data_IF_542766842793
#
_entry.id   IF_542766842793
#
_cell.length_a   1.000
_cell.length_b   1.000
_cell.length_c   1.000
_cell.angle_alpha   90.00
_cell.angle_beta   90.00
_cell.angle_gamma   90.00
#
_symmetry.space_group_name_H-M   'P 1'
#
loop_
_entity.id
_entity.type
_entity.pdbx_description
1 polymer ?
#
# COMPACT_ATOMS: atom_id res chain seq x y z
N UNK A 1 -9.32 -14.33 0.97
CA UNK A 1 -8.54 -13.30 1.75
C UNK A 1 -9.56 -12.17 1.22
N UNK A 2 -10.46 -11.70 0.07
CA UNK A 2 -10.70 -10.42 -0.40
C UNK A 2 -11.76 -10.13 0.91
N UNK A 3 -12.70 -11.31 1.76
CA UNK A 3 -13.77 -10.84 2.53
C UNK A 3 -13.41 -10.25 3.63
N UNK A 4 -11.80 -10.80 3.96
CA UNK A 4 -11.24 -10.25 5.20
C UNK A 4 -10.62 -8.90 4.60
N UNK A 5 -9.86 -8.43 4.09
CA UNK A 5 -10.12 -6.98 3.66
C UNK A 5 -11.32 -6.28 3.30
N UNK A 6 -12.77 -6.75 2.76
CA UNK A 6 -13.73 -5.92 2.74
C UNK A 6 -14.08 -5.83 3.96
N UNK A 7 -13.94 -6.98 5.44
CA UNK A 7 -14.44 -6.97 6.60
C UNK A 7 -13.39 -5.86 7.14
N UNK A 8 -12.54 -5.72 7.40
CA UNK A 8 -11.60 -5.03 7.88
C UNK A 8 -11.75 -3.51 7.50
N UNK A 9 -12.22 -3.22 6.09
CA UNK A 9 -12.25 -1.81 5.33
C UNK A 9 -13.70 -1.86 6.01
N UNK A 10 -14.79 -2.61 6.35
CA UNK A 10 -16.12 -2.04 7.40
C UNK A 10 -15.76 -2.03 8.64
N UNK A 11 -15.33 -2.43 9.24
CA UNK A 11 -14.46 -1.88 10.92
C UNK A 11 -14.28 -0.91 10.86
N UNK A 12 -13.49 -0.29 9.61
CA UNK A 12 -12.58 1.16 9.92
C UNK A 12 -14.09 1.73 9.78
N UNK A 13 -14.66 1.72 9.07
CA UNK A 13 -15.72 2.67 8.76
C UNK A 13 -16.63 3.22 9.57
N UNK A 14 -16.48 1.94 10.74
CA UNK A 14 -17.66 2.02 11.69
C UNK A 14 -17.01 3.16 12.98
N UNK A 15 -15.66 2.75 13.21
CA UNK A 15 -14.76 3.25 14.26
C UNK A 15 -13.68 2.71 14.13
N UNK A 16 -12.81 2.99 15.17
CA UNK A 16 -11.25 2.66 16.09
C UNK A 16 -11.50 0.65 15.96
N UNK A 17 -10.52 -0.15 15.61
CA UNK A 17 -10.44 -1.37 15.77
C UNK A 17 -9.19 -2.15 16.90
N UNK A 18 -9.85 -2.30 18.08
CA UNK A 18 -9.14 -2.69 19.19
C UNK A 18 -8.54 -3.92 19.05
N UNK A 19 -7.31 -4.85 19.34
CA UNK A 19 -6.70 -5.58 19.46
C UNK A 19 -5.32 -5.87 20.37
N UNK A 20 -5.35 -7.02 21.10
CA UNK A 20 -4.12 -7.61 21.52
C UNK A 20 -3.25 -6.47 21.24
N UNK A 21 -1.64 -6.17 21.50
CA UNK A 21 -0.97 -5.29 21.18
C UNK A 21 0.40 -6.10 20.62
N UNK A 22 1.02 -6.66 20.05
CA UNK A 22 1.87 -7.08 19.28
C UNK A 22 3.00 -6.05 19.32
N UNK A 23 4.43 -7.12 19.04
CA UNK A 23 5.88 -6.04 19.23
C UNK A 23 5.77 -5.03 17.55
N UNK A 24 4.91 -5.52 16.92
CA UNK A 24 4.63 -4.62 15.54
C UNK A 24 3.80 -3.58 16.01
N UNK A 25 2.48 -4.20 16.33
CA UNK A 25 1.70 -2.55 17.14
C UNK A 25 2.38 -1.52 17.55
N UNK A 26 3.69 -1.79 18.55
CA UNK A 26 4.67 -1.22 19.02
C UNK A 26 5.09 0.12 18.15
N UNK A 27 5.71 -0.65 17.57
CA UNK A 27 6.58 -0.25 16.00
C UNK A 27 6.07 0.60 15.41
N UNK A 28 4.75 0.33 14.99
CA UNK A 28 3.69 0.70 14.04
C UNK A 28 3.23 2.17 14.67
N UNK A 29 3.06 2.07 16.26
CA UNK A 29 2.46 3.52 17.29
C UNK A 29 3.95 4.41 17.15
N UNK A 30 5.12 4.12 17.44
CA UNK A 30 6.35 4.95 17.16
C UNK A 30 6.13 5.74 16.06
N UNK A 31 6.02 5.10 14.84
CA UNK A 31 5.84 5.77 13.78
C UNK A 31 4.86 6.21 12.91
N UNK A 32 3.56 5.83 13.20
CA UNK A 32 2.72 6.63 12.38
C UNK A 32 1.32 6.69 13.50
N UNK A 33 0.71 7.56 13.31
CA UNK A 33 -0.68 8.58 13.43
C UNK A 33 -1.92 7.80 13.69
N UNK A 34 -2.21 6.36 13.00
CA UNK A 34 -3.00 5.83 12.72
C UNK A 34 -3.01 4.97 13.90
N UNK A 35 -2.10 4.30 15.04
CA UNK A 35 -2.06 3.65 16.04
C UNK A 35 -1.39 3.96 17.14
N UNK A 36 -2.59 3.68 18.11
CA UNK A 36 -1.96 3.88 19.52
C UNK A 36 -1.83 2.92 20.66
N UNK A 37 -1.05 2.74 21.57
CA UNK A 37 -1.08 1.56 22.32
C UNK A 37 -1.95 2.18 24.23
N UNK A 38 -2.59 1.97 24.24
CA UNK A 38 -2.94 1.76 25.85
C UNK A 38 -2.64 0.21 26.46
N UNK A 39 -1.88 0.74 27.00
CA UNK A 39 -1.39 -0.68 27.91
C UNK A 39 -1.15 -1.65 27.22
N UNK A 40 -2.08 -3.03 27.58
CA UNK A 40 -1.82 -3.87 26.22
C UNK A 40 -2.20 -4.31 25.44
N UNK A 41 -3.41 -3.38 24.97
CA UNK A 41 -4.38 -3.39 24.26
C UNK A 41 -3.31 -2.19 22.53
N UNK A 42 -3.25 -2.29 21.25
CA UNK A 42 -3.74 -0.85 20.43
C UNK A 42 -4.57 -1.06 20.02
N UNK A 43 -4.68 0.00 19.70
CA UNK A 43 -6.12 0.81 18.88
C UNK A 43 -5.51 1.25 17.33
N UNK A 44 -6.10 0.66 16.65
CA UNK A 44 -5.82 1.43 15.02
C UNK A 44 -7.22 2.46 14.96
N UNK A 45 -6.52 3.47 15.07
CA UNK A 45 -7.54 4.89 14.60
C UNK A 45 -8.13 4.33 13.10
N UNK A 46 -9.43 4.66 12.61
CA UNK A 46 -10.55 4.97 11.94
C UNK A 46 -9.86 6.54 11.20
N UNK A 47 -9.23 7.18 11.94
CA UNK A 47 -9.08 8.93 11.17
C UNK A 47 -7.57 9.03 11.46
N UNK A 48 -6.71 9.73 10.71
CA UNK A 48 -5.37 9.96 10.44
C UNK A 48 -4.97 10.95 9.41
N UNK A 49 -3.60 11.51 9.71
CA UNK A 49 -3.25 12.23 8.33
C UNK A 49 -3.05 12.15 6.94
N UNK A 50 -3.92 12.40 6.10
CA UNK A 50 -3.11 12.18 4.70
C UNK A 50 -3.05 13.59 3.91
N UNK A 51 -1.54 13.49 3.85
CA UNK A 51 -1.05 14.91 2.80
C UNK A 51 -1.04 15.57 3.96
N UNK A 52 -0.91 16.12 4.95
CA UNK A 52 -1.21 17.01 5.99
C UNK A 52 -2.43 17.49 6.02
N UNK A 53 -3.26 17.02 5.86
CA UNK A 53 -5.00 16.83 5.60
C UNK A 53 -5.75 16.05 6.77
N UNK A 54 -6.50 16.54 7.91
CA UNK A 54 -7.29 14.62 8.89
C UNK A 54 -7.78 14.13 7.48
N UNK A 55 -7.86 13.09 7.34
CA UNK A 55 -8.61 11.69 7.11
C UNK A 55 -9.17 11.02 7.66
N UNK A 56 -10.75 10.01 7.41
CA UNK A 56 -11.35 9.67 8.26
C UNK A 56 -11.80 8.36 7.49
N UNK A 57 -11.68 7.25 7.69
CA UNK A 57 -12.16 5.90 6.65
C UNK A 57 -13.90 5.75 6.89
N UNK A 58 -13.82 5.65 5.65
CA UNK A 58 -15.69 5.34 5.26
C UNK A 58 -15.86 4.73 4.14
N UNK A 59 -15.23 4.20 3.54
CA UNK A 59 -15.08 2.81 2.33
C UNK A 59 -15.16 1.55 2.99
N UNK A 60 -16.07 0.95 2.15
CA UNK A 60 -16.55 -0.06 2.78
C UNK A 60 -16.34 -0.81 0.72
N UNK A 61 -15.81 -1.91 0.36
CA UNK A 61 -16.12 -2.92 -0.85
C UNK A 61 -17.15 -2.86 -1.22
N UNK A 62 -17.87 -2.54 -2.04
CA UNK A 62 -18.58 -2.98 -3.24
C UNK A 62 -18.78 -4.69 -3.91
N UNK A 63 -19.67 -5.27 -4.28
CA UNK A 63 -19.53 -6.44 -4.76
C UNK A 63 -18.78 -6.59 -6.05
N UNK A 64 -19.38 -5.24 -7.08
CA UNK A 64 -18.34 -5.19 -8.39
C UNK A 64 -17.03 -4.66 -8.58
N UNK A 65 -16.68 -4.59 -7.07
CA UNK A 65 -15.20 -4.41 -7.22
C UNK A 65 -14.29 -5.41 -6.62
N UNK A 66 -15.06 -5.85 -5.65
CA UNK A 66 -14.47 -7.55 -5.49
C UNK A 66 -14.58 -8.31 -6.78
N UNK A 67 -15.72 -7.89 -7.42
CA UNK A 67 -15.27 -8.67 -8.91
C UNK A 67 -14.00 -8.07 -9.89
N UNK A 68 -13.73 -6.60 -10.02
CA UNK A 68 -12.69 -6.06 -10.70
C UNK A 68 -11.26 -6.28 -9.58
N UNK A 69 -11.22 -6.64 -8.38
CA UNK A 69 -10.19 -6.74 -7.81
C UNK A 69 -9.73 -8.96 -7.74
N UNK A 70 -10.20 -9.40 -8.52
CA UNK A 70 -10.01 -10.48 -8.95
C UNK A 70 -9.89 -10.60 -10.41
N UNK A 71 -10.39 -9.84 -11.16
CA UNK A 71 -10.00 -9.74 -12.87
C UNK A 71 -8.51 -9.42 -12.25
N UNK A 72 -8.05 -8.38 -11.67
CA UNK A 72 -6.95 -7.72 -11.30
C UNK A 72 -6.01 -8.95 -11.01
N UNK A 73 -6.22 -9.56 -10.20
CA UNK A 73 -5.19 -10.48 -9.59
C UNK A 73 -5.03 -11.49 -11.10
N UNK A 74 -6.10 -12.02 -11.31
CA UNK A 74 -5.82 -12.91 -12.11
C UNK A 74 -4.45 -12.15 -13.62
N UNK A 75 -4.95 -11.08 -14.04
CA UNK A 75 -4.06 -9.84 -14.81
C UNK A 75 -4.63 -9.94 -15.88
N UNK A 76 -5.62 -9.50 -15.80
CA UNK A 76 -7.00 -8.57 -16.65
C UNK A 76 -6.85 -7.18 -16.76
N UNK A 77 -6.62 -6.65 -17.67
CA UNK A 77 -7.34 -5.16 -17.49
C UNK A 77 -8.59 -4.79 -17.09
N UNK A 78 -9.06 -4.32 -16.41
CA UNK A 78 -10.14 -3.95 -15.56
C UNK A 78 -10.72 -2.55 -16.26
N UNK A 79 -11.92 -1.63 -16.53
CA UNK A 79 -11.92 -0.51 -16.84
C UNK A 79 -13.13 -0.15 -15.99
N UNK A 80 -12.57 0.72 -15.23
CA UNK A 80 -13.80 1.58 -14.17
C UNK A 80 -14.14 2.82 -14.11
N UNK A 81 -15.02 3.55 -13.81
CA UNK A 81 -15.34 5.10 -14.29
C UNK A 81 -14.68 5.71 -13.79
N UNK A 82 -14.54 7.04 -13.58
CA UNK A 82 -14.09 7.95 -12.47
C UNK A 82 -15.10 8.08 -11.17
N UNK A 83 -14.53 7.97 -9.99
CA UNK A 83 -15.31 8.01 -8.79
C UNK A 83 -15.93 6.41 -8.48
N UNK A 84 -15.57 5.88 -9.04
CA UNK A 84 -16.25 4.45 -8.42
C UNK A 84 -14.88 3.32 -7.68
N UNK A 85 -13.91 4.46 -7.29
CA UNK A 85 -13.57 3.81 -6.19
C UNK A 85 -12.19 2.77 -6.98
N UNK A 86 -11.47 3.41 -7.73
CA UNK A 86 -10.49 2.40 -8.47
C UNK A 86 -9.21 2.21 -6.91
N UNK A 87 -8.99 3.11 -6.47
CA UNK A 87 -7.82 2.88 -5.31
C UNK A 87 -8.54 2.19 -4.11
N UNK A 88 -9.51 1.85 -4.16
CA UNK A 88 -10.51 0.69 -3.22
C UNK A 88 -10.32 -0.90 -3.56
N UNK A 89 -10.61 -0.97 -4.64
CA UNK A 89 -10.29 -1.66 -5.59
C UNK A 89 -9.26 -2.61 -5.34
N UNK A 90 -8.04 -1.52 -5.83
CA UNK A 90 -6.43 -1.95 -6.29
C UNK A 90 -6.08 -2.92 -4.31
N UNK A 91 -6.50 -2.22 -3.45
CA UNK A 91 -6.71 -2.75 -1.83
C UNK A 91 -6.61 -4.39 -1.98
N UNK A 92 -7.50 -5.04 -2.66
CA UNK A 92 -7.82 -6.75 -2.70
C UNK A 92 -6.65 -7.22 -3.22
N UNK A 93 -6.28 -7.06 -4.58
CA UNK A 93 -5.10 -7.65 -5.32
C UNK A 93 -4.00 -7.65 -4.86
N UNK A 94 -3.46 -6.36 -4.37
CA UNK A 94 -2.68 -5.47 -3.71
C UNK A 94 -1.94 -6.32 -2.12
N UNK A 95 -3.26 -6.59 -1.56
CA UNK A 95 -3.22 -7.12 -0.40
C UNK A 95 -2.99 -8.77 -0.58
N UNK A 96 -3.46 -9.34 -1.52
CA UNK A 96 -3.27 -10.79 -1.69
C UNK A 96 -1.96 -11.14 -2.38
N UNK A 97 -2.07 -10.62 -3.29
CA UNK A 97 0.10 -10.96 -4.05
C UNK A 97 0.81 -10.36 -2.86
N UNK A 98 0.90 -9.42 -1.84
CA UNK A 98 1.92 -9.30 -1.00
C UNK A 98 1.65 -10.19 0.55
N UNK A 99 1.31 -10.96 0.13
CA UNK A 99 1.07 -12.21 1.51
C UNK A 99 2.00 -13.48 0.55
N UNK A 100 2.88 -12.81 -0.18
CA UNK A 100 3.37 -13.69 -1.06
C UNK A 100 5.08 -13.30 -0.09
N UNK A 101 5.19 -11.90 0.28
CA UNK A 101 6.39 -11.38 1.02
C UNK A 101 7.74 -11.12 -0.59
N UNK A 102 6.90 -11.30 -1.56
CA UNK A 102 7.91 -11.13 -2.98
C UNK A 102 8.18 -9.77 -3.50
N UNK A 103 6.96 -8.18 -2.50
CA UNK A 103 6.99 -7.18 -3.43
C UNK A 103 5.80 -6.72 -4.38
N UNK A 104 5.34 -5.90 -4.08
CA UNK A 104 4.14 -5.48 -5.01
C UNK A 104 4.40 -4.02 -5.56
N UNK A 105 4.33 -4.00 -6.43
CA UNK A 105 4.22 -2.64 -7.08
C UNK A 105 3.21 -1.90 -6.76
N UNK A 106 3.08 -1.18 -6.65
CA UNK A 106 1.77 0.10 -7.01
C UNK A 106 1.72 1.04 -7.67
N UNK A 107 1.38 1.12 -8.54
CA UNK A 107 1.93 2.31 -9.95
C UNK A 107 0.47 3.34 -10.21
N UNK A 108 1.24 4.64 -10.24
CA UNK A 108 0.40 5.81 -10.16
C UNK A 108 1.06 7.06 -11.53
N UNK A 109 0.93 8.21 -11.61
CA UNK A 109 0.82 8.48 -12.60
C UNK A 109 1.77 9.53 -12.51
N UNK A 110 1.71 9.85 -11.18
CA UNK A 110 2.85 11.12 -10.08
C UNK A 110 2.43 10.72 -8.62
N UNK A 111 3.89 11.58 -8.42
CA UNK A 111 4.15 11.35 -6.97
C UNK A 111 3.29 11.52 -5.67
N UNK A 112 2.30 12.91 -6.00
CA UNK A 112 0.87 13.17 -5.08
C UNK A 112 0.37 12.27 -5.17
N UNK A 113 0.09 10.96 -6.06
CA UNK A 113 -0.93 10.27 -6.59
C UNK A 113 -0.69 9.08 -5.63
N UNK A 114 0.82 8.82 -5.87
CA UNK A 114 1.57 7.61 -4.68
C UNK A 114 1.53 7.66 -3.55
N UNK A 115 1.88 9.22 -3.35
CA UNK A 115 2.40 9.60 -1.43
C UNK A 115 0.63 9.42 -0.92
N UNK A 116 -0.51 10.18 -1.98
CA UNK A 116 -1.86 10.16 -1.14
C UNK A 116 -2.74 8.83 -1.14
N UNK A 117 -2.23 7.54 -2.27
CA UNK A 117 -2.99 6.16 -2.25
C UNK A 117 -2.08 5.69 -0.98
N UNK A 118 -0.87 5.94 -1.00
CA UNK A 118 -0.12 5.45 0.71
C UNK A 118 -0.92 5.80 1.65
N UNK A 119 -0.78 6.91 1.52
CA UNK A 119 -1.01 7.06 3.23
C UNK A 119 -2.66 7.09 3.49
N UNK A 120 -3.47 6.59 2.51
CA UNK A 120 -5.19 6.75 2.49
C UNK A 120 -4.72 5.14 2.79
N UNK A 121 -4.16 4.03 2.30
CA UNK A 121 -4.75 2.56 2.09
C UNK A 121 -3.10 1.58 3.09
N UNK A 122 -2.47 2.34 3.57
CA UNK A 122 -0.82 1.84 4.66
C UNK A 122 -1.99 1.41 5.65
N UNK A 123 -3.16 1.63 6.67
CA UNK A 123 -3.19 1.33 7.63
C UNK A 123 -3.88 -0.37 7.46
N UNK A 124 -4.86 -0.57 6.61
CA UNK A 124 -5.52 -1.66 5.92
C UNK A 124 -4.33 -3.03 5.74
N UNK A 125 -3.30 -2.54 4.96
CA UNK A 125 -2.02 -3.46 4.99
C UNK A 125 -1.56 -4.02 6.21
N UNK A 126 -1.10 -2.79 7.30
CA UNK A 126 0.07 -2.59 7.73
C UNK A 126 -1.08 -2.84 9.67
N UNK A 127 -2.40 -3.50 9.74
CA UNK A 127 -3.05 -3.86 10.29
C UNK A 127 -3.04 -5.26 10.35
N UNK A 128 -2.57 -5.79 9.14
CA UNK A 128 -2.23 -7.46 9.09
C UNK A 128 -0.40 -7.60 9.17
N UNK A 129 0.38 -6.66 9.81
CA UNK A 129 1.74 -7.18 9.60
C UNK A 129 2.35 -6.82 8.31
N UNK A 130 1.62 -6.62 7.10
CA UNK A 130 2.27 -6.22 5.79
C UNK A 130 2.59 -4.62 6.22
N UNK A 131 4.07 -5.11 5.47
CA UNK A 131 5.13 -3.51 5.53
C UNK A 131 4.58 -2.83 4.12
N UNK A 132 4.33 -1.35 4.07
CA UNK A 132 4.29 -0.66 3.40
C UNK A 132 5.00 0.29 2.95
N UNK A 133 5.80 0.91 1.73
CA UNK A 133 6.32 2.21 1.68
C UNK A 133 6.00 2.75 0.92
N UNK A 134 6.54 4.63 0.20
CA UNK A 134 6.33 5.24 -0.99
C UNK A 134 7.78 5.78 -1.19
N UNK A 135 7.93 5.31 -2.29
CA UNK A 135 9.53 5.57 -2.87
C UNK A 135 9.82 7.00 -3.09
N UNK A 136 8.56 7.76 -3.32
CA UNK A 136 9.21 8.94 -3.95
C UNK A 136 9.34 10.01 -2.32
N UNK A 137 9.32 9.56 -0.98
CA UNK A 137 9.40 10.30 -0.16
C UNK A 137 11.21 10.21 0.27
N UNK A 138 11.86 9.30 -1.32
CA UNK A 138 13.29 9.49 -0.97
C UNK A 138 13.85 9.36 -2.61
N UNK A 139 14.88 10.42 -2.32
CA UNK A 139 15.57 10.67 -3.59
C UNK A 139 16.62 9.01 -3.88
N UNK A 140 16.86 8.85 -5.46
CA UNK A 140 17.33 7.89 -5.81
C UNK A 140 18.12 7.57 -4.79
N UNK A 141 19.34 8.24 -4.53
CA UNK A 141 20.93 7.65 -3.76
C UNK A 141 21.06 7.80 -2.58
N UNK A 142 19.27 8.19 -2.16
CA UNK A 142 19.22 7.67 -0.28
C UNK A 142 18.97 6.00 -0.42
N UNK A 143 19.93 5.14 0.91
CA UNK A 143 19.96 4.04 1.38
C UNK A 143 18.02 3.40 1.62
N UNK A 144 17.17 4.74 2.01
CA UNK A 144 16.02 4.02 2.23
C UNK A 144 15.10 4.03 1.37
N UNK A 145 15.47 4.20 0.08
CA UNK A 145 14.69 4.32 -1.27
C UNK A 145 15.51 2.72 -1.53
N UNK A 146 16.45 2.21 -1.08
CA UNK A 146 16.44 0.46 -1.39
C UNK A 146 15.64 0.22 -0.37
N UNK A 147 15.71 0.07 0.90
CA UNK A 147 15.14 -0.23 1.84
C UNK A 147 13.60 -0.32 1.39
N UNK A 148 13.21 0.91 1.14
CA UNK A 148 11.37 0.84 0.29
C UNK A 148 11.51 -0.82 -0.56
N UNK A 149 11.90 -0.93 -1.56
CA UNK A 149 12.10 -2.04 -2.15
C UNK A 149 11.98 -3.47 -1.27
N UNK A 150 12.11 -3.40 -0.45
CA UNK A 150 12.45 -4.73 0.54
C UNK A 150 10.94 -4.91 1.25
N UNK A 151 10.19 -3.56 1.35
CA UNK A 151 8.81 -3.87 1.52
C UNK A 151 7.52 -4.94 0.79
N UNK A 152 6.73 -5.20 1.46
CA UNK A 152 5.28 -6.09 0.79
C UNK A 152 5.12 -5.41 -0.22
N UNK A 153 4.93 -3.77 0.13
CA UNK A 153 3.90 -3.43 -0.98
C UNK A 153 4.96 -1.96 -1.00
N UNK A 154 4.95 -1.39 -2.18
CA UNK A 154 5.42 -0.23 -2.44
C UNK A 154 4.96 0.46 -3.30
N UNK A 155 4.87 1.71 -3.15
CA UNK A 155 4.18 2.72 -4.10
C UNK A 155 4.52 3.48 -4.61
N UNK A 156 4.84 3.72 -5.97
CA UNK A 156 5.48 5.08 -6.77
C UNK A 156 4.80 5.33 -7.79
N UNK A 157 5.29 6.36 -9.00
CA UNK A 157 4.84 6.69 -10.07
C UNK A 157 5.77 5.83 -11.32
N UNK A 158 5.19 5.55 -12.19
CA UNK A 158 5.48 5.00 -13.57
C UNK A 158 7.37 5.17 -13.90
N UNK A 159 7.50 6.36 -13.61
CA UNK A 159 9.00 7.15 -14.46
C UNK A 159 9.86 6.69 -12.87
N UNK A 160 9.54 6.83 -11.86
CA UNK A 160 10.07 6.65 -11.20
C UNK A 160 11.07 4.78 -11.16
N UNK A 161 9.71 4.34 -11.00
CA UNK A 161 9.80 2.78 -11.00
C UNK A 161 10.94 2.20 -12.70
N UNK A 162 10.19 2.82 -13.69
CA UNK A 162 10.95 2.58 -14.90
C UNK A 162 12.79 3.31 -14.37
N UNK A 163 13.38 4.24 -14.30
CA UNK A 163 14.51 4.81 -13.95
C UNK A 163 15.06 3.94 -13.26
N UNK A 164 14.38 3.80 -12.26
CA UNK A 164 15.16 2.72 -11.67
C UNK A 164 15.55 1.44 -11.64
N UNK A 165 14.51 0.81 -12.97
CA UNK A 165 14.68 -0.56 -13.44
C UNK A 165 15.99 -0.59 -14.74
N UNK A 166 16.04 0.98 -15.35
CA UNK A 166 16.91 0.93 -16.11
C UNK A 166 18.49 1.17 -15.33
N UNK A 167 18.91 2.19 -14.49
CA UNK A 167 19.70 2.25 -13.75
C UNK A 167 20.37 1.15 -13.15
N UNK A 168 19.70 0.36 -12.87
CA UNK A 168 19.87 -1.38 -12.01
C UNK A 168 20.23 -2.08 -13.36
N UNK A 169 20.08 -1.89 -14.17
CA UNK A 169 20.12 -2.85 -15.56
C UNK A 169 21.60 -1.88 -16.23
N UNK A 170 22.16 -0.79 -15.50
CA UNK A 170 23.41 -0.45 -16.01
C UNK A 170 24.73 -0.65 -14.80
N UNK A 171 23.89 -0.67 -13.59
CA UNK A 171 24.21 -0.99 -12.47
C UNK A 171 25.79 -1.60 -12.46
N UNK A 172 27.18 -1.69 -12.18
CA UNK A 172 28.31 -2.59 -12.28
C UNK A 172 28.21 -3.99 -11.19
N UNK A 173 27.77 -3.18 -9.72
CA UNK A 173 27.71 -3.88 -8.85
C UNK A 173 26.26 -4.37 -8.63
N UNK A 174 25.97 -5.10 -7.94
CA UNK A 174 24.64 -5.38 -7.49
C UNK A 174 24.30 -4.83 -5.81
N UNK A 175 25.28 -4.45 -5.52
CA UNK A 175 25.08 -3.41 -4.00
C UNK A 175 24.10 -2.38 -5.10
N UNK A 176 24.44 -1.78 -6.06
CA UNK A 176 24.14 -0.35 -6.28
C UNK A 176 22.58 -0.87 -6.83
N UNK A 177 22.13 -1.82 -7.09
CA UNK A 177 20.59 -2.18 -7.66
C UNK A 177 19.75 -1.82 -6.46
N UNK A 178 18.72 -1.22 -6.73
CA UNK A 178 17.61 -1.06 -5.81
C UNK A 178 16.28 -1.81 -5.69
N UNK A 179 16.08 -2.57 -7.20
CA UNK A 179 14.99 -3.39 -7.21
C UNK A 179 15.48 -4.10 -6.76
N UNK A 180 14.51 -5.76 -6.65
CA UNK A 180 14.57 -6.51 -6.20
C UNK A 180 13.81 -7.72 -7.43
N UNK A 181 12.71 -8.29 -6.86
CA UNK A 181 12.00 -9.36 -7.61
C UNK A 181 10.96 -7.97 -7.82
N UNK A 182 10.38 -8.75 -9.21
CA UNK A 182 9.20 -8.56 -9.91
C UNK A 182 8.18 -9.46 -9.73
N UNK A 183 7.46 -9.33 -8.46
CA UNK A 183 6.27 -10.45 -8.51
C UNK A 183 4.83 -10.16 -9.13
N UNK A 184 4.34 -8.82 -8.65
CA UNK A 184 3.36 -8.27 -8.92
C UNK A 184 3.11 -6.92 -8.90
N UNK A 185 2.40 -6.04 -10.19
CA UNK A 185 2.03 -4.75 -10.18
C UNK A 185 0.57 -4.92 -10.67
N UNK A 186 0.48 -3.67 -9.83
CA UNK A 186 -0.90 -2.96 -10.41
C UNK A 186 -0.49 -1.59 -10.88
N UNK A 187 -1.33 -1.09 -12.39
CA UNK A 187 -1.01 0.21 -12.82
C UNK A 187 -2.43 0.49 -13.12
N UNK A 188 -2.56 2.55 -12.23
CA UNK A 188 -3.44 2.91 -12.61
C UNK A 188 -3.57 3.65 -13.77
N UNK A 189 -4.26 4.12 -14.52
CA UNK A 189 -4.56 4.98 -15.61
C UNK A 189 -3.88 4.60 -16.78
N UNK A 190 -4.22 3.53 -17.14
CA UNK A 190 -3.12 3.13 -18.28
C UNK A 190 -3.39 3.78 -19.81
N UNK A 191 -3.84 5.05 -19.80
CA UNK A 191 -4.22 5.83 -21.17
C UNK A 191 -2.99 6.62 -21.41
#
# INVERSE_FOLDING_TARGET
VYALVKETARRFSLGNIEVKATSNDLYLAEKYDFVEILGETAIYKNHWDVMGVPYSWNMVHYDEQLLGGILLHYGYATEMATGEGKTLVATLPVFLNALSHEGVHVITVNDYLSKRDFETTRPLYMFYGLSADCIEYYNRYDRRRKETYKSDIFFGMHSSFTFDYLYDHIAIKPEECVQQKHNYAIIDELD
#
